data_IF_658222031809
#
_entry.id   IF_658222031809
#
_cell.length_a   1.000
_cell.length_b   1.000
_cell.length_c   1.000
_cell.angle_alpha   90.00
_cell.angle_beta   90.00
_cell.angle_gamma   90.00
#
_symmetry.space_group_name_H-M   'P 1'
#
loop_
_entity.id
_entity.type
_entity.pdbx_description
1 polymer ?
#
# COMPACT_ATOMS: atom_id res chain seq x y z
N UNK A 1 -22.20 4.73 -35.96
CA UNK A 1 -22.84 5.35 -36.20
C UNK A 1 -23.84 5.98 -35.74
N UNK A 2 -24.33 5.11 -34.64
CA UNK A 2 -25.75 5.18 -33.50
C UNK A 2 -25.24 6.34 -32.64
N UNK A 3 -23.67 6.05 -32.16
CA UNK A 3 -23.26 6.99 -30.99
C UNK A 3 -22.54 8.34 -31.99
N UNK A 4 -22.52 8.59 -33.00
CA UNK A 4 -22.83 10.47 -33.39
C UNK A 4 -23.63 11.29 -32.95
N UNK A 5 -24.83 10.73 -33.12
CA UNK A 5 -26.21 10.97 -32.96
C UNK A 5 -26.46 11.38 -31.90
N UNK A 6 -26.20 10.61 -30.77
CA UNK A 6 -26.66 10.69 -29.18
C UNK A 6 -25.80 12.26 -28.78
N UNK A 7 -24.77 12.24 -29.25
CA UNK A 7 -23.26 13.34 -28.68
C UNK A 7 -24.42 14.83 -29.48
N UNK A 8 -24.99 14.87 -30.24
CA UNK A 8 -25.31 16.33 -30.71
C UNK A 8 -26.98 16.74 -30.00
N UNK A 9 -27.67 15.66 -29.80
CA UNK A 9 -28.58 16.27 -28.86
C UNK A 9 -28.51 16.30 -27.54
N UNK A 10 -27.48 15.93 -26.77
CA UNK A 10 -27.00 16.18 -25.47
C UNK A 10 -26.20 17.95 -25.27
N UNK A 11 -25.83 17.93 -26.41
CA UNK A 11 -25.86 19.89 -26.41
C UNK A 11 -26.18 20.56 -26.46
N UNK A 12 -27.82 20.46 -25.89
CA UNK A 12 -29.23 21.59 -26.27
C UNK A 12 -30.12 21.30 -24.77
N UNK A 13 -29.77 20.26 -23.76
CA UNK A 13 -30.37 20.38 -22.56
C UNK A 13 -29.73 20.68 -21.37
N UNK A 14 -30.74 21.09 -20.36
CA UNK A 14 -30.48 21.87 -19.30
C UNK A 14 -29.32 21.06 -18.69
N UNK A 15 -28.52 21.81 -17.60
CA UNK A 15 -26.93 21.34 -17.10
C UNK A 15 -27.35 20.20 -16.45
N UNK A 16 -28.40 19.78 -15.46
CA UNK A 16 -29.06 19.22 -14.64
C UNK A 16 -28.75 17.88 -15.61
N UNK A 17 -29.59 17.92 -16.89
CA UNK A 17 -30.26 16.79 -17.20
C UNK A 17 -28.71 16.11 -18.11
N UNK A 18 -27.89 17.05 -18.78
CA UNK A 18 -26.56 16.21 -18.90
C UNK A 18 -25.88 15.58 -18.25
N UNK A 19 -25.93 16.22 -16.86
CA UNK A 19 -24.93 15.32 -15.58
C UNK A 19 -25.53 14.06 -15.30
N UNK A 20 -27.28 13.51 -15.44
CA UNK A 20 -27.96 12.76 -14.94
C UNK A 20 -27.83 11.57 -16.24
N UNK A 21 -27.65 12.03 -17.73
CA UNK A 21 -27.19 11.27 -18.67
C UNK A 21 -25.83 10.99 -18.94
N UNK A 22 -24.89 11.80 -18.72
CA UNK A 22 -23.51 11.68 -18.83
C UNK A 22 -23.17 10.27 -17.57
N UNK A 23 -23.80 10.17 -16.56
CA UNK A 23 -24.08 9.44 -15.13
C UNK A 23 -24.55 8.23 -15.45
N UNK A 24 -25.79 8.30 -16.04
CA UNK A 24 -26.45 6.78 -16.85
C UNK A 24 -25.62 6.51 -18.04
N UNK A 25 -24.73 6.62 -18.76
CA UNK A 25 -23.78 6.18 -19.53
C UNK A 25 -22.50 5.87 -18.79
N UNK A 26 -22.19 6.63 -18.38
CA UNK A 26 -20.68 6.01 -17.57
C UNK A 26 -21.26 4.78 -16.65
N UNK A 27 -22.21 4.93 -15.81
CA UNK A 27 -23.17 3.28 -15.07
C UNK A 27 -23.36 2.27 -16.18
N UNK A 28 -23.85 2.50 -17.35
CA UNK A 28 -23.82 1.42 -18.12
C UNK A 28 -22.56 1.09 -18.89
N UNK A 29 -21.56 1.98 -19.28
CA UNK A 29 -20.40 1.21 -19.69
C UNK A 29 -19.60 0.49 -18.49
N UNK A 30 -19.76 0.89 -17.36
CA UNK A 30 -19.38 0.09 -16.38
C UNK A 30 -19.87 -1.16 -15.62
N UNK A 31 -21.40 -1.01 -15.88
CA UNK A 31 -21.96 -2.26 -15.71
C UNK A 31 -21.43 -3.46 -16.85
N UNK A 32 -21.31 -2.47 -18.34
CA UNK A 32 -21.07 -3.53 -19.31
C UNK A 32 -19.53 -4.20 -19.27
N UNK A 33 -18.57 -3.03 -18.31
CA UNK A 33 -17.09 -3.89 -18.04
C UNK A 33 -17.14 -5.06 -16.84
N UNK A 34 -18.04 -4.44 -15.93
CA UNK A 34 -17.96 -5.40 -14.68
C UNK A 34 -18.24 -6.89 -15.47
N UNK A 35 -19.79 -7.05 -16.06
CA UNK A 35 -20.30 -8.13 -16.51
C UNK A 35 -19.22 -8.81 -17.37
N UNK A 36 -18.05 -8.07 -18.25
CA UNK A 36 -17.12 -8.78 -19.02
C UNK A 36 -16.08 -9.72 -17.88
N UNK A 37 -15.99 -8.79 -16.59
CA UNK A 37 -14.88 -9.57 -15.55
C UNK A 37 -15.57 -10.57 -15.36
N UNK A 38 -17.10 -10.99 -14.95
CA UNK A 38 -17.51 -12.12 -14.19
C UNK A 38 -17.79 -13.25 -15.50
N UNK A 39 -17.64 -12.85 -16.91
CA UNK A 39 -17.66 -14.17 -17.88
C UNK A 39 -16.30 -14.47 -17.50
N UNK A 40 -15.56 -14.33 -17.71
CA UNK A 40 -14.15 -14.71 -17.48
C UNK A 40 -13.28 -15.22 -16.20
N UNK A 41 -14.07 -14.85 -15.30
CA UNK A 41 -14.18 -15.86 -13.84
C UNK A 41 -14.39 -17.08 -13.82
N UNK A 42 -15.73 -17.06 -14.71
CA UNK A 42 -16.68 -18.35 -15.05
C UNK A 42 -16.00 -19.11 -15.86
N UNK A 43 -15.51 -18.41 -17.06
CA UNK A 43 -14.47 -19.23 -18.12
C UNK A 43 -13.14 -20.00 -18.01
N UNK A 44 -12.42 -19.42 -17.08
CA UNK A 44 -11.51 -19.48 -16.23
C UNK A 44 -11.79 -20.90 -15.39
N UNK A 45 -13.00 -20.70 -14.21
CA UNK A 45 -13.41 -21.36 -13.37
C UNK A 45 -13.91 -22.47 -14.33
N UNK A 46 -14.73 -22.81 -15.38
CA UNK A 46 -15.24 -24.12 -16.36
C UNK A 46 -13.66 -24.83 -17.05
N UNK A 47 -12.17 -23.93 -17.08
CA UNK A 47 -11.13 -24.41 -17.58
C UNK A 47 -10.59 -25.03 -16.31
N UNK A 48 -10.30 -24.40 -14.90
CA UNK A 48 -9.92 -25.35 -13.90
C UNK A 48 -10.64 -26.36 -13.43
N UNK A 49 -12.04 -26.42 -13.53
CA UNK A 49 -13.18 -27.88 -13.63
C UNK A 49 -12.48 -28.98 -14.59
N UNK A 50 -11.35 -28.59 -15.53
CA UNK A 50 -11.23 -29.51 -16.31
C UNK A 50 -9.59 -30.32 -15.83
N UNK A 51 -9.62 -29.23 -15.17
CA UNK A 51 -7.61 -29.89 -14.52
C UNK A 51 -7.44 -30.32 -13.08
N UNK A 52 -8.22 -30.95 -12.78
CA UNK A 52 -7.56 -31.66 -11.60
C UNK A 52 -6.59 -32.93 -12.28
N UNK A 53 -5.51 -33.01 -12.00
CA UNK A 53 -4.83 -34.20 -12.21
C UNK A 53 -5.29 -35.25 -10.87
N UNK A 54 -5.19 -36.62 -11.62
CA UNK A 54 -5.64 -37.44 -10.30
C UNK A 54 -4.91 -37.27 -9.25
N UNK A 55 -4.89 -36.86 -7.55
CA UNK A 55 -4.48 -37.10 -6.67
C UNK A 55 -5.02 -38.32 -5.68
N UNK A 56 -4.81 -38.97 -5.82
CA UNK A 56 -5.60 -40.51 -5.10
C UNK A 56 -5.74 -40.07 -4.00
N UNK A 57 -5.33 -39.22 -3.06
CA UNK A 57 -5.68 -38.73 -1.78
C UNK A 57 -6.50 -37.83 -1.57
N UNK A 58 -7.14 -37.14 -2.73
CA UNK A 58 -8.37 -35.76 -2.91
C UNK A 58 -9.65 -36.48 -2.84
N UNK A 59 -10.22 -36.27 -1.71
CA UNK A 59 -11.71 -36.45 -1.62
C UNK A 59 -12.35 -35.60 -2.56
N UNK A 60 -12.19 -35.81 -3.85
CA UNK A 60 -13.56 -35.03 -4.81
C UNK A 60 -14.52 -35.12 -5.35
N UNK A 61 -15.60 -34.68 -5.13
CA UNK A 61 -16.72 -35.21 -5.39
C UNK A 61 -17.54 -35.81 -6.46
N UNK A 62 -16.58 -35.49 -7.65
CA UNK A 62 -16.33 -36.40 -9.13
C UNK A 62 -16.09 -37.39 -9.07
N UNK A 63 -15.07 -38.49 -7.98
CA UNK A 63 -15.15 -39.03 -7.89
C UNK A 63 -16.37 -40.28 -7.23
N UNK A 64 -17.05 -40.05 -6.67
CA UNK A 64 -18.25 -40.56 -6.18
C UNK A 64 -19.12 -41.26 -7.12
N UNK A 65 -19.49 -40.08 -8.10
CA UNK A 65 -19.94 -40.37 -9.16
C UNK A 65 -19.70 -41.41 -10.18
N UNK A 66 -18.48 -41.97 -10.20
CA UNK A 66 -17.45 -42.85 -11.14
C UNK A 66 -17.23 -44.00 -10.42
N UNK A 67 -17.21 -43.58 -8.90
CA UNK A 67 -17.10 -45.05 -8.16
C UNK A 67 -18.94 -45.74 -8.09
N UNK A 68 -19.60 -44.81 -7.98
CA UNK A 68 -21.22 -44.99 -8.30
C UNK A 68 -20.92 -45.88 -9.63
N UNK A 69 -20.99 -45.45 -10.53
CA UNK A 69 -21.10 -46.38 -12.01
C UNK A 69 -19.91 -47.42 -12.30
N UNK A 70 -18.94 -47.20 -11.49
CA UNK A 70 -18.13 -48.65 -11.19
C UNK A 70 -18.89 -49.95 -9.95
N UNK A 71 -19.50 -49.19 -8.84
CA UNK A 71 -20.36 -50.13 -8.12
C UNK A 71 -21.47 -50.68 -8.53
N UNK A 72 -22.62 -50.16 -9.77
CA UNK A 72 -23.09 -50.41 -10.54
C UNK A 72 -23.07 -51.28 -11.66
N UNK A 73 -21.57 -51.61 -12.03
CA UNK A 73 -20.57 -52.43 -13.14
C UNK A 73 -20.32 -53.70 -12.03
N UNK A 74 -19.87 -53.18 -10.76
CA UNK A 74 -19.17 -54.12 -9.81
C UNK A 74 -20.48 -55.46 -9.26
N UNK A 75 -21.23 -54.55 -9.18
CA UNK A 75 -23.09 -55.88 -8.79
C UNK A 75 -23.55 -56.54 -9.48
N UNK A 76 -22.96 -56.69 -10.86
CA UNK A 76 -23.27 -57.90 -11.79
C UNK A 76 -21.97 -58.57 -12.12
N UNK A 77 -20.76 -58.79 -11.22
CA UNK A 77 -20.01 -59.69 -11.16
C UNK A 77 -19.23 -60.25 -10.10
N UNK A 78 -20.58 -61.00 -9.40
CA UNK A 78 -20.49 -62.01 -8.26
C UNK A 78 -20.29 -63.20 -9.04
N UNK A 79 -20.15 -63.36 -9.99
CA UNK A 79 -19.89 -65.37 -10.63
C UNK A 79 -19.32 -64.80 -11.61
N UNK A 80 -18.21 -65.23 -11.34
CA UNK A 80 -17.49 -65.94 -12.80
C UNK A 80 -15.86 -65.68 -12.10
N UNK A 81 -15.14 -67.31 -11.94
CA UNK A 81 -13.95 -67.23 -11.30
C UNK A 81 -13.32 -67.62 -12.65
N UNK A 82 -12.33 -66.60 -13.75
CA UNK A 82 -11.65 -66.21 -14.75
C UNK A 82 -10.56 -65.55 -14.68
N UNK A 83 -9.55 -66.15 -14.89
CA UNK A 83 -8.39 -64.99 -15.42
C UNK A 83 -8.38 -64.23 -16.55
N UNK A 84 -8.81 -62.77 -16.08
CA UNK A 84 -9.11 -62.20 -17.76
C UNK A 84 -7.30 -61.94 -17.95
N UNK A 85 -6.88 -62.55 -18.70
CA UNK A 85 -5.90 -61.85 -19.78
C UNK A 85 -5.95 -60.58 -19.88
N UNK A 86 -5.63 -59.31 -19.28
CA UNK A 86 -5.30 -58.00 -19.67
C UNK A 86 -4.42 -57.87 -21.06
N UNK A 87 -4.92 -58.13 -22.55
CA UNK A 87 -4.77 -58.10 -23.69
C UNK A 87 -3.69 -56.95 -24.02
N UNK A 88 -2.52 -56.80 -24.76
CA UNK A 88 -2.11 -55.46 -24.76
C UNK A 88 -2.44 -54.83 -25.38
N UNK A 89 -3.82 -54.75 -25.91
CA UNK A 89 -4.47 -53.92 -26.72
C UNK A 89 -4.98 -52.87 -25.75
N UNK A 90 -5.15 -53.16 -24.47
CA UNK A 90 -6.33 -52.06 -24.19
C UNK A 90 -5.21 -51.53 -23.63
N UNK A 91 -3.89 -51.50 -23.04
CA UNK A 91 -2.88 -50.89 -22.69
C UNK A 91 -2.46 -49.49 -23.98
N UNK A 92 -2.55 -49.81 -25.04
CA UNK A 92 -2.51 -48.39 -26.34
C UNK A 92 -3.66 -47.91 -26.19
N UNK A 93 -4.92 -48.26 -25.81
CA UNK A 93 -5.77 -47.60 -25.92
C UNK A 93 -5.96 -46.16 -24.89
N UNK A 94 -5.32 -46.92 -23.67
CA UNK A 94 -5.13 -45.73 -22.85
C UNK A 94 -4.21 -45.12 -22.93
N UNK A 95 -2.97 -45.28 -23.30
CA UNK A 95 -1.94 -44.44 -23.65
C UNK A 95 -2.34 -43.23 -24.58
N UNK A 96 -3.32 -43.84 -25.89
CA UNK A 96 -3.75 -42.72 -26.35
C UNK A 96 -4.80 -42.08 -26.12
N UNK A 97 -6.05 -42.45 -25.58
CA UNK A 97 -6.67 -41.79 -24.50
C UNK A 97 -6.13 -40.99 -23.98
N UNK A 98 -4.81 -40.56 -23.16
CA UNK A 98 -4.29 -39.97 -22.49
C UNK A 98 -3.41 -38.82 -22.80
N UNK A 99 -3.03 -39.36 -23.82
CA UNK A 99 -1.98 -38.18 -25.27
C UNK A 99 -3.05 -37.33 -25.55
N UNK A 100 -4.41 -37.62 -26.13
CA UNK A 100 -5.11 -37.08 -26.65
C UNK A 100 -5.80 -35.81 -25.61
N UNK A 101 -6.30 -36.65 -24.27
CA UNK A 101 -6.63 -35.91 -22.93
C UNK A 101 -5.71 -34.67 -22.34
N UNK A 102 -4.43 -34.98 -22.69
CA UNK A 102 -3.46 -34.13 -22.30
C UNK A 102 -3.38 -32.96 -23.51
N UNK A 103 -2.94 -33.48 -24.83
CA UNK A 103 -3.21 -32.70 -25.88
C UNK A 103 -4.61 -31.61 -25.55
N UNK A 104 -5.60 -32.32 -25.58
CA UNK A 104 -7.23 -31.33 -25.62
C UNK A 104 -6.68 -30.04 -24.20
N UNK A 105 -5.81 -30.52 -23.06
CA UNK A 105 -5.76 -29.30 -21.89
C UNK A 105 -4.57 -28.84 -22.23
N UNK A 106 -3.79 -29.21 -22.86
CA UNK A 106 -2.16 -27.84 -23.27
C UNK A 106 -2.82 -26.88 -24.39
N UNK A 107 -3.92 -27.49 -25.11
CA UNK A 107 -4.74 -26.30 -26.26
C UNK A 107 -5.89 -25.73 -25.57
N UNK A 108 -7.01 -26.10 -24.43
CA UNK A 108 -7.04 -25.21 -23.68
C UNK A 108 -6.27 -23.82 -22.81
N UNK A 109 -5.03 -24.58 -22.39
CA UNK A 109 -4.50 -23.98 -21.60
C UNK A 109 -3.17 -22.64 -22.24
N UNK A 110 -3.36 -22.98 -23.38
CA UNK A 110 -2.72 -21.90 -24.82
C UNK A 110 -3.79 -20.89 -24.93
N UNK A 111 -5.26 -21.38 -25.27
CA UNK A 111 -6.28 -20.02 -25.27
C UNK A 111 -6.32 -19.37 -24.42
N UNK A 112 -6.36 -19.94 -23.01
CA UNK A 112 -6.46 -18.91 -21.87
C UNK A 112 -5.39 -17.99 -21.61
N UNK A 113 -4.00 -18.22 -22.20
CA UNK A 113 -3.08 -17.45 -22.02
C UNK A 113 -2.70 -16.62 -23.16
N UNK A 114 -3.49 -17.36 -24.24
CA UNK A 114 -4.22 -15.72 -25.50
C UNK A 114 -5.17 -15.00 -25.22
N UNK A 115 -5.89 -15.27 -24.46
CA UNK A 115 -7.02 -14.32 -23.97
C UNK A 115 -6.28 -13.52 -22.55
N UNK A 116 -5.67 -13.97 -22.03
CA UNK A 116 -4.51 -13.20 -20.86
C UNK A 116 -3.48 -12.06 -21.71
N UNK A 117 -2.81 -12.44 -22.54
CA UNK A 117 -2.20 -11.77 -23.40
C UNK A 117 -2.76 -11.03 -24.13
N UNK A 118 -4.27 -10.83 -24.91
CA UNK A 118 -4.72 -9.45 -25.33
C UNK A 118 -5.53 -8.85 -24.26
N UNK A 119 -5.68 -9.46 -22.95
CA UNK A 119 -5.81 -8.67 -22.13
C UNK A 119 -4.61 -7.25 -21.15
N UNK A 120 -3.81 -7.93 -21.75
CA UNK A 120 -2.51 -7.03 -21.23
C UNK A 120 -1.75 -6.39 -22.21
N UNK A 121 -2.45 -6.57 -23.66
CA UNK A 121 -1.82 -5.92 -24.47
C UNK A 121 -3.10 -4.38 -24.83
N UNK A 122 -4.22 -4.37 -24.38
CA UNK A 122 -5.84 -3.61 -23.70
C UNK A 122 -5.35 -2.74 -22.86
N UNK A 123 -4.39 -3.41 -21.72
CA UNK A 123 -4.35 -2.27 -20.29
C UNK A 123 -2.73 -1.89 -20.94
N UNK A 124 -1.79 -2.18 -21.84
CA UNK A 124 -0.56 -1.11 -21.80
C UNK A 124 -0.99 -0.18 -22.00
N UNK A 125 -1.78 -0.33 -23.95
CA UNK A 125 -2.79 0.64 -24.57
C UNK A 125 -2.78 1.78 -23.72
N UNK A 126 -3.66 1.40 -22.66
CA UNK A 126 -4.60 2.35 -21.72
C UNK A 126 -3.89 3.13 -20.70
N UNK A 127 -2.52 2.46 -20.22
CA UNK A 127 -1.39 2.90 -19.63
C UNK A 127 -1.06 4.15 -20.18
N UNK A 128 -0.75 4.21 -21.73
CA UNK A 128 -0.01 5.59 -22.09
C UNK A 128 -1.13 6.38 -22.45
N UNK A 129 -2.62 6.49 -22.53
CA UNK A 129 -3.85 6.87 -22.72
C UNK A 129 -3.94 7.56 -21.12
N UNK A 130 -3.45 7.18 -20.39
CA UNK A 130 -4.15 7.89 -18.71
C UNK A 130 -4.21 9.40 -18.56
N UNK A 131 -5.32 9.95 -18.25
CA UNK A 131 -5.40 10.99 -18.05
C UNK A 131 -5.94 11.25 -16.05
N UNK A 132 -6.45 10.20 -15.31
CA UNK A 132 -6.97 10.36 -14.98
C UNK A 132 -6.90 9.67 -13.81
N UNK A 133 -7.01 9.61 -12.00
CA UNK A 133 -6.66 8.58 -11.33
C UNK A 133 -7.16 7.25 -11.55
N UNK A 134 -8.60 7.56 -11.96
CA UNK A 134 -9.94 6.48 -12.09
C UNK A 134 -9.91 5.69 -13.13
N UNK A 135 -9.25 6.14 -14.06
CA UNK A 135 -8.69 5.49 -15.24
C UNK A 135 -6.89 4.26 -14.87
N UNK A 136 -6.40 5.22 -13.72
CA UNK A 136 -5.39 4.32 -13.78
C UNK A 136 -5.68 2.91 -12.43
N UNK A 137 -6.83 3.43 -11.57
CA UNK A 137 -7.50 2.29 -10.75
C UNK A 137 -8.03 1.37 -11.47
N UNK A 138 -8.67 1.22 -12.42
CA UNK A 138 -9.60 0.75 -13.44
C UNK A 138 -8.50 -0.38 -14.21
N UNK A 139 -7.37 0.34 -14.55
CA UNK A 139 -6.12 -1.04 -14.69
C UNK A 139 -5.25 -1.25 -13.77
N UNK A 140 -5.10 -0.71 -12.54
CA UNK A 140 -5.25 -2.19 -11.85
C UNK A 140 -5.93 -2.84 -11.52
N UNK A 141 -6.57 -2.78 -11.34
CA UNK A 141 -7.98 -3.71 -11.00
C UNK A 141 -7.72 -4.39 -12.11
N UNK A 142 -7.21 -4.30 -13.30
CA UNK A 142 -7.76 -5.21 -14.64
C UNK A 142 -6.64 -5.95 -15.15
N UNK A 143 -5.43 -5.58 -14.35
CA UNK A 143 -3.88 -5.98 -14.21
C UNK A 143 -3.82 -7.32 -12.51
N UNK A 144 -4.78 -6.90 -11.92
CA UNK A 144 -4.99 -7.54 -10.34
C UNK A 144 -5.57 -9.27 -11.31
N UNK A 145 -6.75 -9.24 -12.05
CA UNK A 145 -7.43 -10.04 -12.38
C UNK A 145 -6.91 -10.83 -13.45
N UNK A 146 -5.74 -10.29 -14.36
CA UNK A 146 -4.76 -10.93 -15.29
C UNK A 146 -3.74 -11.76 -14.56
N UNK A 147 -3.34 -11.07 -13.26
CA UNK A 147 -2.40 -12.25 -12.23
C UNK A 147 -2.87 -13.09 -11.58
N UNK A 148 -4.39 -12.63 -11.45
CA UNK A 148 -5.32 -13.78 -10.72
C UNK A 148 -5.36 -14.83 -11.62
N UNK A 149 -5.58 -14.75 -12.65
CA UNK A 149 -5.47 -15.78 -14.02
C UNK A 149 -4.42 -16.58 -14.12
N UNK A 150 -3.37 -15.68 -14.47
CA UNK A 150 -1.98 -16.36 -14.63
C UNK A 150 -2.10 -17.30 -13.18
N UNK A 151 -1.84 -17.13 -12.25
CA UNK A 151 -1.72 -18.40 -11.05
C UNK A 151 -2.47 -19.07 -11.01
N UNK A 152 -4.13 -19.30 -11.81
CA UNK A 152 -4.81 -20.38 -11.81
C UNK A 152 -4.27 -21.21 -13.32
N UNK A 153 -3.61 -20.53 -13.78
CA UNK A 153 -3.02 -21.88 -14.96
C UNK A 153 -2.04 -22.39 -14.43
N UNK A 154 -2.08 -23.76 -13.87
CA UNK A 154 -1.17 -24.58 -13.09
C UNK A 154 -0.14 -25.76 -14.19
N UNK A 155 -0.53 -25.54 -15.47
CA UNK A 155 0.11 -26.78 -16.12
C UNK A 155 1.33 -26.77 -16.17
N UNK A 156 1.92 -28.44 -15.99
CA UNK A 156 3.36 -28.74 -16.20
C UNK A 156 4.27 -28.48 -17.28
N UNK A 157 3.63 -28.60 -18.47
CA UNK A 157 4.13 -28.48 -20.07
C UNK A 157 5.20 -26.90 -19.98
N UNK A 158 6.32 -27.81 -20.47
CA UNK A 158 7.34 -26.68 -20.61
C UNK A 158 7.18 -25.38 -21.09
N UNK A 159 6.94 -25.41 -22.74
CA UNK A 159 5.97 -24.58 -23.22
C UNK A 159 5.17 -23.96 -22.74
N UNK A 160 3.98 -24.13 -21.87
CA UNK A 160 2.95 -23.27 -20.96
C UNK A 160 3.53 -22.74 -19.60
N UNK A 161 4.27 -23.68 -19.11
CA UNK A 161 5.25 -22.75 -17.67
C UNK A 161 6.25 -21.65 -18.52
N UNK A 162 7.10 -21.50 -19.54
CA UNK A 162 7.88 -20.47 -19.99
C UNK A 162 6.93 -19.77 -20.61
N UNK A 163 6.03 -19.60 -21.71
CA UNK A 163 4.73 -18.34 -21.79
C UNK A 163 4.24 -17.97 -20.88
N UNK A 164 3.54 -18.56 -19.48
CA UNK A 164 3.31 -17.88 -17.82
C UNK A 164 3.88 -17.29 -17.90
N UNK A 165 5.52 -17.28 -17.42
CA UNK A 165 6.64 -16.90 -16.99
C UNK A 165 6.58 -15.84 -17.80
N UNK A 166 6.40 -15.58 -19.29
CA UNK A 166 6.46 -14.45 -20.36
C UNK A 166 5.77 -13.33 -19.34
N UNK A 167 4.24 -14.18 -19.46
CA UNK A 167 3.46 -13.02 -19.41
C UNK A 167 3.51 -12.34 -17.81
N UNK A 168 3.83 -12.87 -16.79
CA UNK A 168 4.39 -12.80 -15.47
C UNK A 168 5.10 -11.93 -15.05
N UNK A 169 6.30 -11.41 -16.15
CA UNK A 169 7.46 -10.92 -17.00
C UNK A 169 6.68 -9.32 -16.91
N UNK A 170 5.74 -9.70 -17.69
CA UNK A 170 5.29 -8.17 -18.71
C UNK A 170 4.11 -7.78 -17.60
N UNK A 171 3.28 -8.60 -16.96
CA UNK A 171 2.32 -7.85 -16.24
C UNK A 171 3.23 -7.27 -15.13
N UNK A 172 4.57 -7.79 -14.55
CA UNK A 172 5.00 -7.00 -13.38
C UNK A 172 5.71 -5.85 -14.28
N UNK A 173 5.72 -5.27 -15.47
CA UNK A 173 6.58 -4.30 -16.04
C UNK A 173 5.28 -3.27 -16.22
N UNK A 174 4.37 -3.58 -16.66
CA UNK A 174 3.28 -2.99 -16.40
C UNK A 174 2.60 -1.70 -15.20
N UNK A 175 2.89 -3.09 -13.86
CA UNK A 175 2.86 -2.25 -12.78
C UNK A 175 3.74 -1.31 -12.26
N UNK A 176 5.11 -1.91 -12.91
CA UNK A 176 5.84 -0.64 -12.56
C UNK A 176 5.79 0.82 -13.82
N UNK A 177 5.23 0.34 -14.47
CA UNK A 177 4.60 1.85 -15.70
C UNK A 177 3.39 2.64 -14.81
N UNK A 178 2.65 2.13 -14.41
CA UNK A 178 1.58 2.74 -14.04
C UNK A 178 2.25 3.21 -12.99
N UNK A 179 3.13 2.88 -11.80
CA UNK A 179 3.55 4.01 -10.87
C UNK A 179 4.47 5.01 -11.16
N UNK A 180 5.17 4.26 -12.16
CA UNK A 180 6.06 5.77 -12.48
C UNK A 180 5.20 6.68 -13.54
N UNK A 181 4.13 6.16 -13.85
CA UNK A 181 2.78 7.10 -14.56
C UNK A 181 2.18 8.11 -13.37
N UNK A 182 1.78 7.09 -12.65
CA UNK A 182 1.15 7.94 -10.96
C UNK A 182 1.61 9.24 -10.42
N UNK A 183 3.79 8.84 -10.19
CA UNK A 183 4.11 9.95 -9.91
C UNK A 183 3.98 11.42 -10.45
N UNK A 184 3.97 10.99 -12.16
CA UNK A 184 3.75 12.36 -12.82
C UNK A 184 2.15 13.13 -12.69
N UNK A 185 1.38 11.98 -12.67
CA UNK A 185 -0.20 12.35 -12.64
C UNK A 185 -1.14 13.23 -11.37
N UNK A 186 0.43 12.77 -10.51
CA UNK A 186 0.24 13.18 -8.56
C UNK A 186 -0.17 14.66 -8.71
N UNK A 187 0.75 15.63 -9.42
CA UNK A 187 0.39 16.90 -9.39
C UNK A 187 -0.84 17.17 -9.85
N UNK A 188 -1.81 16.69 -9.34
CA UNK A 188 -3.29 17.44 -9.40
C UNK A 188 -3.21 18.89 -8.77
N UNK A 189 -4.12 20.05 -9.31
CA UNK A 189 -3.79 21.38 -8.71
C UNK A 189 -4.46 21.75 -7.53
N UNK A 190 -5.19 20.03 -7.37
CA UNK A 190 -6.20 20.78 -6.27
C UNK A 190 -5.48 20.61 -5.22
N UNK A 191 -5.87 20.90 -3.56
CA UNK A 191 -5.74 21.22 -2.37
C UNK A 191 -5.35 19.59 -1.97
N UNK A 192 -5.13 18.81 -1.73
CA UNK A 192 -4.59 17.75 -1.04
C UNK A 192 -5.16 17.58 0.94
N UNK A 193 -6.30 17.45 0.89
CA UNK A 193 -6.44 16.92 2.22
C UNK A 193 -6.21 15.55 3.02
N UNK A 194 -5.93 16.74 4.41
CA UNK A 194 -4.73 15.44 5.02
C UNK A 194 -5.72 15.46 6.55
N UNK A 195 -5.64 14.19 7.04
CA UNK A 195 -6.20 14.27 7.92
C UNK A 195 -5.04 14.48 9.39
N UNK A 196 -5.14 15.23 10.27
CA UNK A 196 -4.55 15.67 11.34
C UNK A 196 -5.08 15.03 12.63
N UNK A 197 -6.55 14.80 12.62
CA UNK A 197 -7.03 14.33 13.97
C UNK A 197 -6.26 13.70 14.58
N UNK A 198 -5.21 12.46 14.60
CA UNK A 198 -4.24 11.84 15.43
C UNK A 198 -3.20 12.31 16.20
N UNK A 199 -3.13 13.74 15.68
CA UNK A 199 -2.32 15.01 16.77
C UNK A 199 -3.24 15.53 18.22
N UNK A 200 -4.82 15.28 17.80
CA UNK A 200 -5.46 15.57 19.09
C UNK A 200 -5.98 14.86 20.29
N UNK A 201 -5.84 13.30 19.44
CA UNK A 201 -6.35 12.05 20.25
C UNK A 201 -4.53 11.78 20.89
N UNK A 202 -4.13 12.14 21.63
CA UNK A 202 -3.12 11.37 22.72
C UNK A 202 -3.54 10.48 23.32
N UNK A 203 -2.63 9.36 23.43
CA UNK A 203 -3.30 8.12 24.52
C UNK A 203 -3.37 8.94 26.09
N UNK A 204 -2.30 9.42 26.45
CA UNK A 204 -2.19 10.14 27.90
C UNK A 204 -3.54 11.01 28.40
N UNK A 205 -4.11 10.94 27.46
CA UNK A 205 -5.84 11.67 27.88
C UNK A 205 -6.54 10.76 28.30
N UNK A 206 -6.21 9.56 27.98
CA UNK A 206 -7.33 7.78 28.67
C UNK A 206 -6.58 7.46 29.64
N UNK A 207 -5.27 8.09 30.18
CA UNK A 207 -5.09 7.24 31.27
C UNK A 207 -5.27 8.11 32.85
N UNK A 208 -5.14 7.66 34.27
CA UNK A 208 -5.39 8.06 35.46
C UNK A 208 -4.35 8.92 35.58
N UNK A 209 -4.73 10.18 36.58
CA UNK A 209 -4.44 11.61 36.66
C UNK A 209 -2.69 11.37 37.26
N UNK A 210 -2.45 9.75 38.20
CA UNK A 210 -1.29 9.40 38.30
C UNK A 210 -0.73 8.84 37.56
N UNK A 211 -1.57 8.30 36.52
CA UNK A 211 -0.11 7.56 35.37
C UNK A 211 -0.38 8.71 34.44
N UNK A 212 -0.67 9.67 34.47
CA UNK A 212 -0.39 10.88 33.67
C UNK A 212 0.78 11.55 33.48
N UNK A 213 0.51 12.19 35.04
CA UNK A 213 2.06 12.36 35.82
C UNK A 213 3.38 11.99 35.73
N UNK A 214 2.94 10.69 36.23
CA UNK A 214 4.39 9.85 36.22
C UNK A 214 4.58 9.46 34.48
N UNK A 215 3.86 9.17 33.52
CA UNK A 215 4.51 9.21 31.89
C UNK A 215 5.41 10.73 31.77
N UNK A 216 4.54 12.01 32.44
CA UNK A 216 5.07 13.18 32.04
C UNK A 216 6.66 13.68 32.76
N UNK A 217 6.71 13.07 34.36
CA UNK A 217 7.89 13.03 34.66
C UNK A 217 9.06 12.27 33.92
N UNK A 218 8.64 10.92 33.49
CA UNK A 218 9.55 9.79 32.80
C UNK A 218 10.13 11.00 31.49
N UNK A 219 8.87 11.21 30.64
CA UNK A 219 9.21 11.89 29.50
C UNK A 219 10.49 13.03 29.40
N UNK A 220 9.90 14.31 30.99
CA UNK A 220 10.33 15.19 30.62
C UNK A 220 11.94 15.04 31.25
N UNK A 221 12.33 13.83 32.01
CA UNK A 221 13.64 13.37 32.15
C UNK A 221 14.62 12.56 31.40
N UNK A 222 13.77 12.64 30.37
CA UNK A 222 14.88 12.00 29.29
C UNK A 222 14.48 13.48 27.72
N UNK A 223 14.02 14.05 27.65
CA UNK A 223 13.52 14.75 27.03
C UNK A 223 14.78 16.10 27.23
N UNK A 224 14.32 16.54 28.17
CA UNK A 224 14.61 17.89 28.79
C UNK A 224 16.08 17.62 29.59
N UNK A 225 16.04 16.91 30.51
CA UNK A 225 17.24 16.13 31.15
C UNK A 225 18.33 15.40 30.64
N UNK A 226 17.96 14.93 29.53
CA UNK A 226 18.62 14.39 28.80
C UNK A 226 19.37 13.15 29.61
N UNK A 227 18.89 12.77 30.61
CA UNK A 227 18.70 11.30 31.03
C UNK A 227 18.61 10.03 29.98
N UNK A 228 19.74 9.45 29.98
CA UNK A 228 19.83 8.32 28.74
C UNK A 228 18.55 7.66 28.60
N UNK A 229 18.32 6.48 27.85
CA UNK A 229 17.52 6.05 28.05
C UNK A 229 17.01 4.76 28.68
N UNK A 230 18.35 4.00 29.23
CA UNK A 230 18.76 2.93 30.14
C UNK A 230 18.35 3.51 31.49
N UNK A 231 19.17 4.97 31.83
CA UNK A 231 18.41 5.54 33.24
C UNK A 231 17.04 5.59 33.36
N UNK A 232 16.46 6.32 32.40
CA UNK A 232 14.69 6.57 31.85
C UNK A 232 14.18 5.44 32.20
N UNK A 233 14.51 4.15 31.84
CA UNK A 233 13.80 3.02 31.89
C UNK A 233 13.67 2.55 34.01
N UNK A 234 14.87 3.01 33.61
CA UNK A 234 15.39 2.98 35.83
C UNK A 234 14.50 3.25 36.12
N UNK A 235 14.63 4.47 35.78
CA UNK A 235 13.59 5.89 36.48
C UNK A 235 11.81 5.49 36.90
N UNK A 236 11.36 5.26 35.68
CA UNK A 236 10.21 4.95 35.52
C UNK A 236 9.70 3.42 36.48
N UNK A 237 10.91 2.64 36.07
CA UNK A 237 10.61 1.12 37.12
C UNK A 237 10.64 1.58 38.59
N UNK A 238 11.74 2.62 39.00
CA UNK A 238 11.22 2.63 40.21
C UNK A 238 10.16 4.09 40.71
N UNK A 239 9.51 4.78 39.85
CA UNK A 239 8.18 5.19 40.49
C UNK A 239 6.80 4.64 39.94
N UNK A 240 6.85 3.61 39.59
CA UNK A 240 5.91 2.24 39.06
C UNK A 240 5.94 1.26 40.35
N UNK A 241 7.16 1.37 41.18
CA UNK A 241 7.06 0.97 42.22
C UNK A 241 7.07 1.21 43.83
N UNK A 242 7.30 3.14 43.52
CA UNK A 242 6.98 3.72 44.40
C UNK A 242 5.56 3.89 44.42
N UNK A 243 5.32 4.04 43.44
CA UNK A 243 3.10 4.37 43.36
C UNK A 243 2.67 3.01 43.41
N UNK A 244 3.39 2.18 43.30
CA UNK A 244 2.86 0.56 43.48
C UNK A 244 2.23 0.59 45.18
N UNK A 245 3.80 1.04 45.67
CA UNK A 245 3.67 0.83 47.29
C UNK A 245 2.43 1.55 47.89
N UNK A 246 2.80 2.71 47.59
CA UNK A 246 2.20 4.02 48.02
C UNK A 246 0.28 3.71 47.64
N UNK A 247 -0.06 3.00 46.93
CA UNK A 247 -1.16 2.84 46.57
C UNK A 247 -1.51 1.67 47.47
N UNK A 248 -0.41 0.55 47.90
CA UNK A 248 -1.15 -0.29 48.71
C UNK A 248 -0.91 0.01 50.15
N UNK A 249 -0.37 1.32 50.57
CA UNK A 249 -0.38 1.76 51.69
C UNK A 249 -2.15 2.58 51.97
N UNK A 250 -2.65 3.04 50.77
CA UNK A 250 -4.21 3.09 51.09
C UNK A 250 -4.97 2.37 51.27
N UNK A 251 -6.18 2.45 51.82
CA UNK A 251 -7.18 1.57 52.14
C UNK A 251 -7.50 0.92 51.17
N UNK A 252 -7.97 -0.84 51.64
CA UNK A 252 -7.88 -1.92 51.19
C UNK A 252 -9.11 -1.53 49.86
N UNK A 253 -10.09 -0.86 50.10
CA UNK A 253 -11.27 -0.98 49.48
C UNK A 253 -11.35 -0.60 47.75
N UNK A 254 -10.13 0.04 47.65
CA UNK A 254 -10.62 0.45 45.93
C UNK A 254 -9.20 -0.29 44.86
N UNK A 255 -9.22 -1.36 45.08
CA UNK A 255 -8.12 -2.67 44.51
C UNK A 255 -8.40 -2.15 43.06
N UNK A 256 -9.66 -2.46 42.57
CA UNK A 256 -10.15 -2.31 40.62
C UNK A 256 -9.32 -1.24 40.22
N UNK A 257 -9.35 0.05 41.29
CA UNK A 257 -8.70 1.40 40.40
C UNK A 257 -7.49 1.24 40.79
N UNK A 258 -6.63 0.90 41.52
CA UNK A 258 -5.24 0.88 42.06
C UNK A 258 -4.98 -0.12 41.05
N UNK A 259 -5.36 -1.43 40.69
CA UNK A 259 -4.96 -2.44 39.60
C UNK A 259 -4.82 -1.68 37.83
N UNK A 260 -6.14 -0.94 38.15
CA UNK A 260 -5.90 0.11 36.55
C UNK A 260 -5.13 0.95 36.53
N UNK A 261 -4.60 1.75 37.20
CA UNK A 261 -3.93 2.65 37.14
C UNK A 261 -2.13 2.34 37.07
N UNK A 262 -2.04 1.45 38.14
CA UNK A 262 -0.86 0.93 38.32
C UNK A 262 -0.52 0.00 36.60
N UNK A 263 -1.08 -0.65 36.14
CA UNK A 263 -1.24 -1.02 34.79
C UNK A 263 -1.01 -0.30 33.98
N UNK A 264 -1.41 1.39 33.64
CA UNK A 264 -1.17 2.29 32.38
C UNK A 264 0.07 2.48 32.93
N UNK A 265 1.13 2.55 33.91
CA UNK A 265 2.25 2.96 34.11
C UNK A 265 3.08 2.11 33.26
N UNK A 266 4.04 2.41 32.34
CA UNK A 266 4.61 1.96 31.37
C UNK A 266 6.03 1.70 32.24
N UNK A 267 6.88 0.65 31.99
CA UNK A 267 8.13 -0.07 32.70
C UNK A 267 9.36 0.16 31.55
N UNK A 268 8.75 0.77 30.45
CA UNK A 268 9.77 1.22 29.21
C UNK A 268 9.83 2.24 29.34
N UNK A 269 10.91 3.21 28.99
CA UNK A 269 10.72 4.42 28.23
C UNK A 269 10.12 4.91 27.18
N UNK A 270 10.54 3.56 25.74
CA UNK A 270 9.48 3.90 24.62
C UNK A 270 8.21 4.01 25.10
N UNK A 271 7.54 3.31 25.77
CA UNK A 271 6.23 3.15 25.62
C UNK A 271 5.71 4.58 26.66
N UNK A 272 6.44 5.13 27.18
CA UNK A 272 6.21 6.09 28.12
C UNK A 272 5.90 7.55 27.29
N UNK A 273 6.96 7.08 26.42
CA UNK A 273 6.91 8.56 24.83
C UNK A 273 6.07 8.30 24.42
N UNK A 274 5.40 6.99 23.78
CA UNK A 274 4.59 6.82 22.69
C UNK A 274 2.90 7.33 23.12
N UNK A 275 3.48 7.65 24.75
CA UNK A 275 1.82 8.00 24.99
C UNK A 275 1.60 9.48 24.79
N UNK A 276 2.47 10.13 24.20
CA UNK A 276 2.48 11.29 24.08
C UNK A 276 2.95 11.65 22.82
N UNK A 277 2.41 10.34 21.93
CA UNK A 277 3.37 10.53 20.41
C UNK A 277 4.18 11.59 19.77
N UNK A 278 5.28 11.89 20.66
CA UNK A 278 6.31 13.18 20.15
C UNK A 278 7.04 12.53 18.71
N UNK A 279 7.15 11.06 18.08
CA UNK A 279 7.02 11.21 17.10
C UNK A 279 5.98 11.27 16.32
N UNK A 280 6.85 12.00 15.38
CA UNK A 280 6.13 11.99 13.61
C UNK A 280 6.00 10.88 12.97
N UNK A 281 4.70 10.97 12.44
CA UNK A 281 4.60 9.80 11.05
C UNK A 281 6.23 9.58 10.56
N UNK A 282 6.97 8.71 10.86
CA UNK A 282 7.77 7.76 10.05
C UNK A 282 7.93 7.06 9.53
N UNK A 283 8.42 6.82 7.96
CA UNK A 283 8.70 5.28 7.17
C UNK A 283 10.32 5.14 6.89
N UNK A 284 10.56 4.19 7.78
CA UNK A 284 12.26 3.16 6.94
C UNK A 284 11.71 2.88 5.70
N UNK A 285 12.69 3.46 4.55
CA UNK A 285 12.87 3.46 3.60
C UNK A 285 14.55 2.44 3.90
N UNK A 286 14.47 1.50 2.80
CA UNK A 286 15.87 0.62 2.42
C UNK A 286 16.54 1.24 1.56
N UNK A 287 18.14 1.78 1.92
CA UNK A 287 18.36 2.28 1.30
C UNK A 287 19.49 1.38 -0.12
N UNK A 288 19.59 1.35 -0.70
CA UNK A 288 20.69 0.68 -2.07
C UNK A 288 22.17 1.24 -1.10
N UNK A 289 23.18 0.33 -0.87
CA UNK A 289 24.35 0.74 -0.11
C UNK A 289 25.37 1.22 -1.58
N UNK A 290 24.44 1.30 -2.50
CA UNK A 290 26.12 1.07 -3.53
C UNK A 290 25.30 2.58 -4.62
N UNK A 291 24.03 3.01 -4.75
CA UNK A 291 23.63 3.65 -5.88
C UNK A 291 22.59 4.85 -5.02
N UNK A 292 22.40 4.42 -3.82
CA UNK A 292 21.61 5.26 -2.65
C UNK A 292 20.17 5.27 -3.09
N UNK A 293 19.68 4.81 -3.88
CA UNK A 293 18.37 4.82 -4.59
C UNK A 293 17.55 4.24 -2.92
N UNK A 294 16.37 5.08 -2.83
CA UNK A 294 15.67 4.62 -1.53
C UNK A 294 14.67 4.03 -2.16
N UNK A 295 13.56 2.72 -0.92
CA UNK A 295 12.73 2.33 -1.47
C UNK A 295 11.55 1.79 -0.53
N UNK A 296 10.31 2.48 -0.62
CA UNK A 296 9.44 2.26 0.64
C UNK A 296 9.32 0.52 1.02
N UNK A 297 8.83 0.82 2.07
CA UNK A 297 8.20 -0.51 2.45
C UNK A 297 6.71 -0.79 2.13
N UNK A 298 6.33 -2.38 1.86
CA UNK A 298 5.07 -2.31 1.29
C UNK A 298 4.88 -2.89 2.48
N UNK A 299 3.52 -2.89 2.86
CA UNK A 299 2.77 -3.31 4.22
C UNK A 299 1.77 -4.08 3.35
N UNK A 300 1.81 -5.58 3.44
CA UNK A 300 0.73 -6.46 3.03
C UNK A 300 -0.66 -6.17 4.09
N UNK A 301 -1.54 -6.39 3.43
CA UNK A 301 -2.75 -6.26 4.32
C UNK A 301 -2.98 -7.52 5.21
N UNK A 302 -2.22 -8.48 5.85
CA UNK A 302 -2.41 -9.62 6.52
C UNK A 302 -0.72 -9.43 7.74
N UNK A 303 -0.37 -8.38 6.86
CA UNK A 303 0.89 -8.69 8.03
C UNK A 303 1.23 -7.51 8.71
N UNK A 304 1.87 -7.02 9.41
CA UNK A 304 2.35 -5.98 10.17
C UNK A 304 3.87 -5.83 10.16
N UNK A 305 4.64 -6.48 9.35
CA UNK A 305 5.88 -6.47 9.21
C UNK A 305 5.84 -5.90 7.43
N UNK A 306 6.69 -4.72 7.66
CA UNK A 306 7.40 -3.98 6.43
C UNK A 306 8.30 -5.08 5.56
N UNK A 307 7.57 -5.44 4.13
CA UNK A 307 8.33 -6.01 3.35
C UNK A 307 9.48 -4.64 2.31
N UNK A 308 10.17 -5.50 2.26
CA UNK A 308 11.74 -4.61 1.22
C UNK A 308 11.83 -5.55 -0.14
N UNK A 309 12.15 -5.16 -1.32
CA UNK A 309 12.66 -5.82 -2.33
C UNK A 309 14.43 -6.49 -1.60
N UNK A 310 14.29 -7.90 -2.10
CA UNK A 310 15.66 -8.05 -1.85
C UNK A 310 17.13 -7.52 -2.54
N UNK A 311 16.22 -6.95 -3.56
CA UNK A 311 18.15 -6.33 -4.22
C UNK A 311 17.67 -5.48 -5.12
N UNK A 312 18.27 -3.75 -4.78
CA UNK A 312 17.93 -3.19 -5.80
C UNK A 312 18.16 -3.16 -7.31
N UNK A 313 17.01 -2.88 -7.44
CA UNK A 313 16.74 -2.58 -9.13
C UNK A 313 16.76 -1.29 -9.88
N UNK A 314 17.24 -0.13 -9.50
CA UNK A 314 17.12 1.37 -9.92
C UNK A 314 18.61 1.21 -11.09
N UNK A 315 18.42 1.25 -11.80
CA UNK A 315 18.96 1.43 -13.25
C UNK A 315 19.47 2.73 -13.10
N UNK A 316 20.49 3.35 -12.41
CA UNK A 316 20.97 5.03 -12.86
C UNK A 316 21.06 5.37 -14.12
N UNK A 317 22.22 4.05 -14.79
CA UNK A 317 22.59 4.47 -16.38
C UNK A 317 21.78 3.32 -16.85
N UNK A 318 21.03 4.04 -17.62
CA UNK A 318 19.88 2.87 -18.71
C UNK A 318 20.77 2.11 -19.24
N UNK A 319 22.17 2.18 -19.82
CA UNK A 319 23.38 1.17 -20.24
C UNK A 319 23.73 0.08 -19.54
N UNK A 320 23.87 0.46 -18.05
CA UNK A 320 24.38 -0.90 -16.90
C UNK A 320 23.76 -1.30 -16.59
N UNK A 321 22.28 -1.50 -17.05
CA UNK A 321 21.60 -2.29 -16.19
C UNK A 321 21.09 -2.05 -14.68
N UNK A 322 20.81 -2.94 -14.06
CA UNK A 322 19.95 -2.51 -12.83
C UNK A 322 21.27 -2.91 -12.11
N UNK A 323 21.44 -2.14 -10.56
CA UNK A 323 22.09 -2.56 -9.70
C UNK A 323 22.77 -3.45 -9.28
N UNK A 324 21.62 -4.39 -8.90
CA UNK A 324 21.28 -5.67 -8.44
C UNK A 324 21.95 -6.01 -6.94
N UNK A 325 22.39 -4.96 -6.16
CA UNK A 325 23.04 -4.81 -4.78
C UNK A 325 22.38 -5.35 -4.07
N UNK A 326 22.38 -6.21 -2.93
CA UNK A 326 21.62 -6.40 -1.93
C UNK A 326 21.14 -5.56 -0.86
N UNK A 327 19.73 -5.56 -0.60
CA UNK A 327 19.27 -4.37 0.34
C UNK A 327 19.27 -4.74 1.79
N UNK A 328 19.10 -6.33 1.47
CA UNK A 328 18.24 -7.11 3.02
C UNK A 328 19.63 -7.81 3.59
N UNK A 329 20.13 -7.99 4.46
CA UNK A 329 20.68 -8.94 5.53
C UNK A 329 20.05 -9.70 6.41
N UNK A 330 20.28 -10.71 6.84
CA UNK A 330 19.55 -11.85 7.70
C UNK A 330 20.20 -10.87 9.19
N UNK A 331 19.04 -10.71 9.96
CA UNK A 331 19.15 -10.29 11.22
C UNK A 331 19.79 -11.51 12.37
N UNK A 332 19.87 -11.34 13.80
CA UNK A 332 20.08 -12.10 14.43
C UNK A 332 18.94 -13.44 14.75
N UNK A 333 17.81 -13.14 14.64
CA UNK A 333 16.58 -14.27 14.76
C UNK A 333 16.39 -14.41 13.16
N UNK A 334 17.41 -14.42 12.31
CA UNK A 334 17.32 -15.00 11.15
C UNK A 334 16.22 -14.05 9.76
N UNK A 335 15.60 -12.89 10.27
CA UNK A 335 14.93 -12.22 9.69
C UNK A 335 15.86 -11.44 8.87
N UNK A 336 15.03 -11.21 7.58
CA UNK A 336 15.83 -10.31 6.22
C UNK A 336 15.44 -8.61 6.83
N UNK A 337 16.25 -7.90 6.98
CA UNK A 337 16.55 -6.54 7.42
C UNK A 337 16.82 -5.27 6.38
N UNK A 338 16.50 -4.24 6.18
CA UNK A 338 17.70 -3.55 5.33
C UNK A 338 19.07 -3.19 5.86
N UNK A 339 19.92 -3.63 5.22
CA UNK A 339 20.97 -3.30 5.28
C UNK A 339 21.97 -1.75 5.24
N UNK A 340 21.09 -0.42 5.43
CA UNK A 340 20.98 0.82 5.51
C UNK A 340 19.50 1.23 4.72
N UNK A 341 19.44 2.00 6.00
CA UNK A 341 18.06 2.53 6.43
C UNK A 341 17.92 3.85 6.43
N UNK A 342 17.01 4.89 5.56
CA UNK A 342 17.10 5.82 5.52
C UNK A 342 15.30 6.57 6.26
N UNK A 343 15.38 7.25 7.55
CA UNK A 343 14.45 7.29 8.45
C UNK A 343 13.57 8.60 7.40
N UNK A 344 12.52 8.78 6.62
CA UNK A 344 11.52 9.71 6.37
C UNK A 344 10.41 10.58 7.29
N UNK A 345 10.33 11.46 6.92
CA UNK A 345 9.52 11.85 8.42
C UNK A 345 8.48 12.66 7.53
N UNK A 346 7.56 12.22 7.49
CA UNK A 346 6.16 12.71 6.90
C UNK A 346 5.91 14.06 6.76
N UNK A 347 6.67 15.39 5.90
CA UNK A 347 6.45 16.46 5.72
C UNK A 347 4.79 16.84 6.02
N UNK A 348 4.03 16.66 5.66
CA UNK A 348 2.46 16.59 5.76
C UNK A 348 1.75 16.52 7.33
N UNK A 349 2.36 15.40 7.77
CA UNK A 349 2.57 14.85 9.72
C UNK A 349 3.10 15.93 10.06
N UNK A 350 4.46 16.24 9.90
CA UNK A 350 5.34 17.27 10.68
C UNK A 350 4.56 18.90 10.64
N UNK A 351 3.81 18.95 9.29
CA UNK A 351 3.76 20.66 9.27
C UNK A 351 2.04 20.77 10.07
N UNK A 352 1.24 19.41 9.97
CA UNK A 352 0.22 18.96 10.50
C UNK A 352 0.17 18.95 12.03
N UNK A 353 1.32 18.46 12.26
CA UNK A 353 1.71 18.46 14.36
C UNK A 353 1.72 20.09 14.55
N UNK A 354 2.71 20.88 13.74
CA UNK A 354 2.88 21.93 13.92
C UNK A 354 1.73 23.23 14.14
N UNK A 355 0.75 22.90 12.90
CA UNK A 355 -0.76 23.60 13.03
C UNK A 355 -1.44 23.14 14.11
N UNK A 356 -1.65 21.92 14.48
CA UNK A 356 -2.07 21.60 15.30
C UNK A 356 -2.07 21.88 16.98
N UNK A 357 -1.17 22.98 16.94
CA UNK A 357 -0.73 23.72 18.38
C UNK A 357 -0.84 25.39 18.08
N UNK A 358 -1.51 25.77 18.54
CA UNK A 358 -2.03 27.24 18.13
C UNK A 358 -1.26 28.13 18.65
N UNK A 359 -0.46 27.61 19.83
CA UNK A 359 1.04 28.60 19.71
C UNK A 359 1.51 28.73 18.61
N UNK A 360 2.04 27.89 18.67
CA UNK A 360 3.15 27.70 17.01
C UNK A 360 2.30 28.11 15.60
N UNK A 361 1.29 28.13 15.71
CA UNK A 361 0.76 28.41 14.24
C UNK A 361 0.76 30.03 14.43
N UNK A 362 0.34 30.80 15.52
CA UNK A 362 0.42 32.18 15.53
C UNK A 362 1.94 32.42 15.21
N UNK A 363 2.80 31.67 15.87
CA UNK A 363 4.54 32.64 15.96
C UNK A 363 4.68 32.10 14.29
N UNK A 364 4.12 30.81 13.71
CA UNK A 364 4.26 30.91 12.25
C UNK A 364 3.81 31.74 11.11
N UNK A 365 2.69 32.67 11.26
CA UNK A 365 2.23 33.48 11.12
C UNK A 365 2.27 34.82 11.19
N UNK A 366 3.40 35.41 12.32
CA UNK A 366 4.14 36.33 12.57
C UNK A 366 4.45 36.97 11.25
N UNK A 367 5.40 36.18 10.65
CA UNK A 367 6.12 36.79 9.99
C UNK A 367 5.16 37.21 8.69
N UNK A 368 4.74 36.70 8.42
CA UNK A 368 3.37 37.67 7.44
C UNK A 368 2.48 38.28 7.80
N UNK A 369 1.90 38.65 8.75
CA UNK A 369 1.68 39.59 9.38
C UNK A 369 2.61 40.95 9.50
N UNK A 370 3.47 40.87 10.26
CA UNK A 370 4.96 41.73 10.58
C UNK A 370 5.20 42.28 8.69
N UNK A 371 4.99 41.74 7.37
CA UNK A 371 5.08 41.91 6.22
C UNK A 371 4.30 42.60 5.09
N UNK A 372 3.07 42.30 6.10
CA UNK A 372 2.00 43.08 5.21
C UNK A 372 1.86 44.84 6.03
N UNK A 373 2.20 44.90 7.62
CA UNK A 373 2.26 45.59 8.12
C UNK A 373 3.83 47.23 7.33
N UNK A 374 4.72 46.26 6.83
CA UNK A 374 5.89 46.67 6.32
C UNK A 374 5.95 47.22 4.64
N UNK A 375 5.02 46.78 4.07
CA UNK A 375 4.87 47.25 2.24
C UNK A 375 4.98 48.63 2.14
N UNK A 376 4.55 49.52 3.14
CA UNK A 376 4.39 51.06 2.73
C UNK A 376 6.58 51.32 2.98
N UNK A 377 6.73 50.89 3.91
CA UNK A 377 8.27 51.46 4.27
C UNK A 377 8.94 49.96 4.16
N UNK A 378 9.84 49.49 3.08
CA UNK A 378 10.57 48.72 3.45
C UNK A 378 12.12 48.74 3.84
N UNK A 379 12.18 47.67 4.81
CA UNK A 379 13.32 48.31 6.09
C UNK A 379 14.20 48.66 4.79
N UNK A 380 15.01 49.63 5.17
CA UNK A 380 16.69 50.17 4.61
C UNK A 380 17.61 49.10 4.79
N UNK A 381 17.67 47.31 5.72
CA UNK A 381 18.52 47.12 6.19
C UNK A 381 18.03 45.29 6.59
N UNK A 382 18.36 44.40 5.50
CA UNK A 382 17.58 43.00 5.52
C UNK A 382 18.61 42.30 7.17
N UNK A 383 17.47 42.19 7.93
CA UNK A 383 18.18 41.83 9.41
C UNK A 383 17.36 40.01 9.55
N UNK A 384 16.36 39.82 8.87
CA UNK A 384 16.04 38.59 8.83
C UNK A 384 15.24 38.24 7.07
N UNK A 385 14.98 37.00 7.09
CA UNK A 385 15.07 36.03 5.46
C UNK A 385 13.39 37.03 5.00
N UNK A 386 12.33 37.51 5.54
CA UNK A 386 11.16 37.73 5.45
C UNK A 386 11.38 39.60 5.08
N UNK A 387 12.70 40.17 5.42
CA UNK A 387 12.69 41.96 5.34
C UNK A 387 12.97 41.30 3.68
N UNK A 388 13.39 40.04 3.04
CA UNK A 388 13.51 40.39 1.72
C UNK A 388 12.56 40.45 0.88
N UNK A 389 13.05 41.40 -0.32
CA UNK A 389 12.18 41.77 -1.21
C UNK A 389 11.15 41.21 -2.08
N UNK A 390 11.88 39.73 -2.15
CA UNK A 390 11.37 38.68 -2.47
C UNK A 390 9.93 38.20 -2.36
N UNK A 391 10.38 38.23 -0.55
CA UNK A 391 8.52 37.73 -0.38
C UNK A 391 7.52 38.82 0.03
N UNK A 392 7.83 40.15 -0.50
CA UNK A 392 6.93 41.00 -0.93
C UNK A 392 6.22 40.87 -1.98
N UNK A 393 7.24 40.67 -2.93
CA UNK A 393 6.87 40.77 -4.46
C UNK A 393 6.87 39.41 -4.98
N UNK A 394 6.73 38.05 -4.21
CA UNK A 394 6.22 36.96 -4.84
C UNK A 394 4.98 37.01 -5.01
N UNK A 395 4.62 36.88 -6.38
CA UNK A 395 3.17 36.21 -7.14
C UNK A 395 2.72 34.86 -6.94
N UNK A 396 1.62 34.51 -6.23
CA UNK A 396 1.36 33.51 -6.50
C UNK A 396 0.41 32.87 -7.84
N UNK A 397 -0.01 31.67 -7.60
CA UNK A 397 -0.74 31.34 -8.97
C UNK A 397 -1.71 32.25 -9.50
N UNK A 398 -2.39 33.11 -8.34
CA UNK A 398 -3.50 34.13 -8.88
C UNK A 398 -3.18 35.37 -9.49
N UNK A 399 -1.73 35.85 -9.45
CA UNK A 399 -1.12 37.12 -9.76
C UNK A 399 -1.23 37.96 -8.52
N UNK A 400 -1.68 37.62 -7.17
CA UNK A 400 -1.37 38.33 -6.07
C UNK A 400 -0.34 37.69 -5.10
N UNK A 401 0.02 38.86 -4.39
CA UNK A 401 1.30 38.59 -3.37
C UNK A 401 1.04 37.37 -2.59
N UNK A 402 2.06 36.02 -2.54
CA UNK A 402 1.61 35.37 -1.95
C UNK A 402 1.95 35.23 -0.31
N UNK A 403 2.73 35.95 0.18
CA UNK A 403 2.62 36.35 1.71
C UNK A 403 2.11 37.39 2.09
N UNK A 404 1.21 38.21 1.29
CA UNK A 404 0.47 39.32 2.17
C UNK A 404 -0.63 39.27 1.89
N UNK A 405 -1.35 39.24 0.57
CA UNK A 405 -2.65 38.63 0.47
C UNK A 405 -3.11 37.29 0.77
N UNK A 406 -2.86 36.67 2.06
CA UNK A 406 -3.49 35.21 2.55
C UNK A 406 -5.04 35.13 2.96
N UNK A 407 -5.73 36.41 2.97
CA UNK A 407 -6.54 36.26 3.78
C UNK A 407 -6.68 35.18 5.15
N UNK A 408 -7.54 34.27 4.98
CA UNK A 408 -7.66 33.28 5.94
C UNK A 408 -6.47 32.14 5.90
N UNK A 409 -6.28 31.66 5.03
CA UNK A 409 -4.86 31.09 4.58
C UNK A 409 -3.55 31.24 5.31
N UNK A 410 -3.49 30.11 5.99
CA UNK A 410 -1.71 29.71 6.32
C UNK A 410 -0.61 30.05 5.10
N UNK A 411 0.49 30.73 5.20
CA UNK A 411 1.40 30.50 3.89
C UNK A 411 2.70 30.51 4.35
N UNK A 412 3.23 29.35 4.18
CA UNK A 412 4.35 29.14 5.00
C UNK A 412 5.99 28.44 4.00
N UNK A 413 6.82 28.90 4.44
CA UNK A 413 8.12 29.16 3.72
C UNK A 413 8.91 28.19 4.21
N UNK A 414 9.24 27.50 3.20
CA UNK A 414 10.27 26.11 4.15
C UNK A 414 11.55 26.27 3.18
N UNK A 415 12.73 26.04 3.75
CA UNK A 415 14.01 26.27 3.07
C UNK A 415 14.33 24.68 3.49
N UNK A 416 15.16 23.73 1.87
CA UNK A 416 15.56 22.45 1.94
C UNK A 416 17.09 22.79 1.84
N UNK A 417 17.60 22.47 3.05
CA UNK A 417 18.78 22.06 3.65
C UNK A 417 19.89 20.54 2.99
N UNK A 418 20.34 20.78 1.90
CA UNK A 418 20.90 19.48 1.58
C UNK A 418 22.25 19.18 2.13
N UNK A 419 22.57 18.81 3.30
CA UNK A 419 23.91 18.30 3.71
C UNK A 419 24.61 17.07 2.51
N UNK A 420 25.38 17.90 1.30
CA UNK A 420 25.92 16.83 0.87
C UNK A 420 27.27 16.25 1.64
N UNK A 421 26.84 14.88 2.40
CA UNK A 421 28.68 14.65 2.79
C UNK A 421 29.24 14.07 1.50
N UNK A 422 30.12 15.05 1.08
CA UNK A 422 31.44 14.90 0.34
C UNK A 422 32.02 13.91 0.98
N UNK A 423 32.54 12.66 0.72
CA UNK A 423 33.27 11.27 1.43
C UNK A 423 33.91 11.90 0.00
#
# INVERSE_FOLDING_TARGET
MKTAHLFQAANLAPSSEREASLLRLARQQLESDTLQVDNLAAELFAITLTDNDVNPDSHSKLWNSCAEVQQEKGQAYHSLDGTATFTVDDTQHIAQALQAAEKRRCSKAQEALDIVESRMDRAHSRIFSVTSRDVMQTIRDELAVITTALRIIKHKVSCIVSRRSQLEGSCNDMHRLLCDKEDVLSVSSKPIEFDSSHHFDLPINLCDKVAQISLFLGAVSVVIFGISRRHGEFFMGVLALILGLAMEAQNPHSESRRQNTHSQIPRSMETALSCFKLDGQTTAYAVCPACNCTYRPTTSFNSSHARYPTKCFNCPIPEDGPCDKPLLQPSADGKLEPIKIFLYHHFHDYLAGLLSRPDLEVLMDRPCNDLLVSIGSPPHIIKDVWDANFFCTFKGPSGQSLFIDRGTEGRYAFTLNIEGNLQ
#
